data_IF_967978843867
#
_entry.id   IF_967978843867
#
_cell.length_a   1.000
_cell.length_b   1.000
_cell.length_c   1.000
_cell.angle_alpha   90.00
_cell.angle_beta   90.00
_cell.angle_gamma   90.00
#
_symmetry.space_group_name_H-M   'P 1'
#
loop_
_entity.id
_entity.type
_entity.pdbx_description
1 polymer ?
#
# COMPACT_ATOMS: atom_id res chain seq x y z
N UNK A 1 -42.64 -82.72 111.30
CA UNK A 1 -43.02 -82.32 112.69
C UNK A 1 -41.72 -81.74 113.65
N UNK A 2 -40.53 -82.09 113.20
CA UNK A 2 -39.19 -81.47 113.89
C UNK A 2 -38.56 -80.00 114.03
N UNK A 3 -39.12 -79.22 113.29
CA UNK A 3 -39.08 -78.38 113.16
C UNK A 3 -39.23 -77.42 114.16
N UNK A 4 -39.92 -77.84 114.67
CA UNK A 4 -41.12 -77.03 116.03
C UNK A 4 -40.42 -76.76 117.24
N UNK A 5 -39.85 -77.96 117.60
CA UNK A 5 -39.44 -78.20 118.95
C UNK A 5 -37.98 -77.21 119.17
N UNK A 6 -36.87 -77.52 118.13
CA UNK A 6 -35.68 -76.53 118.35
C UNK A 6 -35.72 -75.57 118.31
N UNK A 7 -36.82 -74.96 117.78
CA UNK A 7 -37.03 -73.30 117.87
C UNK A 7 -37.08 -72.65 119.38
N UNK A 8 -37.66 -73.42 120.51
CA UNK A 8 -37.90 -72.86 121.48
C UNK A 8 -36.63 -72.96 122.60
N UNK A 9 -35.07 -73.98 122.35
CA UNK A 9 -34.28 -74.23 122.99
C UNK A 9 -33.02 -73.16 122.35
N UNK A 10 -33.56 -72.35 121.15
CA UNK A 10 -33.15 -71.18 120.43
C UNK A 10 -33.20 -69.93 121.58
N UNK A 11 -33.96 -69.61 122.54
CA UNK A 11 -34.83 -68.74 123.52
C UNK A 11 -34.64 -69.00 124.64
N UNK A 12 -33.86 -69.96 125.10
CA UNK A 12 -33.07 -70.12 126.53
C UNK A 12 -31.91 -69.73 126.98
N UNK A 13 -30.58 -69.54 126.08
CA UNK A 13 -29.45 -69.40 126.80
C UNK A 13 -29.34 -68.28 126.23
N UNK A 14 -30.18 -67.78 125.20
CA UNK A 14 -29.97 -65.91 124.89
C UNK A 14 -29.97 -65.51 126.34
N UNK A 15 -30.50 -65.76 127.29
CA UNK A 15 -30.39 -65.29 128.55
C UNK A 15 -29.57 -65.35 129.50
N UNK A 16 -28.16 -66.08 129.80
CA UNK A 16 -27.33 -65.76 130.74
C UNK A 16 -26.18 -65.76 130.43
N UNK A 17 -25.73 -64.47 130.70
CA UNK A 17 -24.00 -63.75 130.60
C UNK A 17 -23.70 -62.77 131.87
N UNK A 18 -22.51 -62.68 132.69
CA UNK A 18 -22.15 -61.92 133.33
C UNK A 18 -20.24 -61.78 133.49
N UNK A 19 -19.91 -61.04 133.50
CA UNK A 19 -19.47 -59.40 133.22
C UNK A 19 -18.08 -59.27 133.24
N UNK A 20 -17.95 -57.68 132.77
CA UNK A 20 -16.73 -56.74 132.75
C UNK A 20 -17.29 -55.98 133.75
N UNK A 21 -15.87 -55.47 134.05
CA UNK A 21 -15.74 -54.07 135.05
C UNK A 21 -14.70 -53.16 133.74
N UNK A 22 -15.14 -51.77 133.61
CA UNK A 22 -14.20 -51.04 133.23
C UNK A 22 -13.94 -49.65 134.37
N UNK A 23 -13.21 -48.72 134.21
CA UNK A 23 -12.33 -47.58 134.60
C UNK A 23 -12.44 -46.58 133.83
N UNK A 24 -12.95 -45.44 133.80
CA UNK A 24 -12.90 -43.84 132.60
C UNK A 24 -11.72 -42.85 133.37
N UNK A 25 -11.15 -42.42 132.97
CA UNK A 25 -10.08 -41.42 132.85
C UNK A 25 -10.68 -40.37 131.49
N UNK A 26 -11.34 -38.70 132.20
CA UNK A 26 -11.18 -37.55 131.37
C UNK A 26 -9.94 -37.31 130.87
N UNK A 27 -9.70 -36.53 129.81
CA UNK A 27 -8.82 -36.04 129.11
C UNK A 27 -9.24 -34.67 128.24
N UNK A 28 -9.33 -33.95 129.32
CA UNK A 28 -9.37 -32.46 128.82
C UNK A 28 -8.46 -31.65 127.56
N UNK A 29 -9.27 -32.13 126.66
CA UNK A 29 -8.50 -31.25 124.94
C UNK A 29 -8.64 -30.01 124.42
N UNK A 30 -7.94 -28.81 124.77
CA UNK A 30 -8.34 -27.42 124.01
C UNK A 30 -8.09 -27.73 122.90
N UNK A 31 -9.38 -27.47 122.64
CA UNK A 31 -10.04 -27.23 120.85
C UNK A 31 -9.73 -25.73 120.08
N UNK A 32 -8.51 -25.94 119.33
CA UNK A 32 -8.37 -24.82 118.93
C UNK A 32 -9.49 -24.80 117.39
N UNK A 33 -10.35 -23.52 117.90
CA UNK A 33 -11.21 -23.39 116.69
C UNK A 33 -11.16 -22.28 115.80
N UNK A 34 -10.61 -23.00 114.63
CA UNK A 34 -10.24 -21.92 113.28
C UNK A 34 -11.70 -21.48 112.98
N UNK A 35 -10.89 -20.06 113.03
CA UNK A 35 -12.70 -19.31 112.54
C UNK A 35 -12.93 -20.27 110.98
N UNK A 36 -14.33 -19.90 111.15
CA UNK A 36 -15.20 -20.58 109.77
C UNK A 36 -15.18 -20.10 108.81
N UNK A 37 -14.81 -18.45 108.68
CA UNK A 37 -14.62 -17.53 107.51
C UNK A 37 -13.00 -18.00 106.71
N UNK A 38 -12.39 -18.38 107.59
CA UNK A 38 -10.92 -18.05 107.28
C UNK A 38 -10.74 -20.13 106.42
N UNK A 39 -11.70 -20.52 107.27
CA UNK A 39 -11.86 -22.27 106.42
C UNK A 39 -12.51 -22.16 105.08
N UNK A 40 -13.49 -21.26 104.79
CA UNK A 40 -14.37 -20.95 103.75
C UNK A 40 -13.59 -19.86 102.51
N UNK A 41 -12.80 -19.19 102.99
CA UNK A 41 -11.64 -18.56 102.14
C UNK A 41 -10.30 -19.37 101.99
N UNK A 42 -10.28 -20.30 102.53
CA UNK A 42 -9.59 -21.52 102.55
C UNK A 42 -9.64 -22.07 101.28
N UNK A 43 -10.75 -22.83 101.35
CA UNK A 43 -11.64 -23.91 100.72
C UNK A 43 -11.72 -23.07 99.54
N UNK A 44 -12.23 -22.12 99.42
CA UNK A 44 -12.64 -21.05 98.10
C UNK A 44 -10.90 -21.08 97.49
N UNK A 45 -10.36 -20.57 97.91
CA UNK A 45 -9.07 -20.36 96.95
C UNK A 45 -8.10 -21.64 96.62
N UNK A 46 -8.45 -23.13 97.48
CA UNK A 46 -8.14 -24.04 97.39
C UNK A 46 -9.11 -24.35 95.65
N UNK A 47 -10.45 -24.37 96.08
CA UNK A 47 -11.01 -24.70 94.98
C UNK A 47 -10.64 -23.78 93.23
N UNK A 48 -10.13 -22.58 93.65
CA UNK A 48 -9.70 -21.44 93.02
C UNK A 48 -8.73 -22.11 92.27
N UNK A 49 -7.37 -22.42 92.99
CA UNK A 49 -5.96 -22.88 92.47
C UNK A 49 -6.58 -24.44 92.20
N UNK A 50 -7.44 -25.31 92.43
CA UNK A 50 -7.84 -26.26 91.34
C UNK A 50 -8.20 -26.31 90.20
N UNK A 51 -9.00 -24.87 89.55
CA UNK A 51 -9.57 -24.47 88.91
C UNK A 51 -8.28 -24.24 87.84
N UNK A 52 -7.39 -23.26 88.50
CA UNK A 52 -6.42 -22.70 87.50
C UNK A 52 -5.33 -23.68 87.39
N UNK A 53 -5.18 -24.71 88.28
CA UNK A 53 -4.36 -26.09 87.95
C UNK A 53 -5.18 -26.76 86.75
N UNK A 54 -6.19 -26.93 87.08
CA UNK A 54 -7.06 -27.36 85.71
C UNK A 54 -6.80 -26.66 84.38
N UNK A 55 -7.03 -25.36 84.19
CA UNK A 55 -7.04 -24.58 82.75
C UNK A 55 -5.50 -24.71 83.02
N UNK A 56 -4.68 -24.76 83.54
CA UNK A 56 -3.05 -25.13 83.11
C UNK A 56 -2.62 -26.35 82.31
N UNK A 57 -3.50 -27.51 83.06
CA UNK A 57 -2.85 -28.32 82.32
C UNK A 57 -4.10 -28.73 81.30
N UNK A 58 -5.11 -27.99 81.11
CA UNK A 58 -5.63 -27.63 79.29
C UNK A 58 -5.35 -27.02 78.60
N UNK A 59 -4.56 -26.35 79.13
CA UNK A 59 -4.05 -25.24 78.11
C UNK A 59 -2.32 -26.00 77.79
N UNK A 60 -1.59 -26.82 78.67
CA UNK A 60 -0.91 -27.49 78.17
C UNK A 60 -1.01 -28.69 77.23
N UNK A 61 -2.30 -29.54 77.54
CA UNK A 61 -2.94 -30.24 76.51
C UNK A 61 -3.09 -29.76 75.27
N UNK A 62 -3.87 -28.43 74.98
CA UNK A 62 -4.14 -27.52 73.66
C UNK A 62 -2.44 -27.47 73.14
N UNK A 63 -1.95 -26.78 73.95
CA UNK A 63 -0.10 -26.59 73.60
C UNK A 63 0.23 -27.91 72.82
N UNK A 64 0.32 -28.90 73.25
CA UNK A 64 1.20 -30.02 72.61
C UNK A 64 0.20 -30.87 72.10
N UNK A 65 -1.54 -30.62 71.92
CA UNK A 65 -1.92 -30.97 70.59
C UNK A 65 -1.77 -29.90 69.53
N UNK A 66 -1.62 -28.70 69.55
CA UNK A 66 -1.42 -27.51 68.99
C UNK A 66 -0.02 -27.94 68.17
N UNK A 67 1.23 -27.87 68.58
CA UNK A 67 2.38 -28.16 68.87
C UNK A 67 2.53 -29.92 67.37
N UNK A 68 2.26 -30.28 67.70
CA UNK A 68 1.71 -31.92 67.55
C UNK A 68 1.16 -31.24 65.89
N UNK A 69 0.04 -30.70 65.65
CA UNK A 69 -0.59 -30.34 64.34
C UNK A 69 0.48 -29.57 63.59
N UNK A 70 1.41 -28.65 64.53
CA UNK A 70 2.28 -27.86 63.70
C UNK A 70 3.39 -28.90 62.77
N UNK A 71 3.75 -29.84 63.75
CA UNK A 71 4.72 -30.91 63.76
C UNK A 71 4.51 -31.50 62.81
N UNK A 72 3.22 -31.86 62.65
CA UNK A 72 2.33 -32.74 61.19
C UNK A 72 1.97 -32.11 60.12
N UNK A 73 2.00 -30.98 60.04
CA UNK A 73 1.75 -29.66 59.19
C UNK A 73 3.48 -29.87 58.59
N UNK A 74 4.18 -29.44 59.41
CA UNK A 74 5.86 -29.55 58.94
C UNK A 74 6.35 -30.34 58.29
N UNK A 75 5.74 -31.46 58.88
CA UNK A 75 6.29 -33.23 58.30
C UNK A 75 5.64 -33.06 57.13
N UNK A 76 4.09 -32.42 56.71
CA UNK A 76 3.29 -32.42 55.46
C UNK A 76 3.72 -31.76 54.70
N UNK A 77 4.67 -30.59 54.99
CA UNK A 77 5.19 -29.47 54.04
C UNK A 77 6.77 -30.38 53.67
N UNK A 78 7.25 -30.95 54.71
CA UNK A 78 8.84 -31.53 54.33
C UNK A 78 8.55 -32.67 53.25
N UNK A 79 7.64 -33.55 53.75
CA UNK A 79 6.77 -34.59 52.51
C UNK A 79 6.27 -33.85 51.83
N UNK A 80 7.18 -32.95 50.47
CA UNK A 80 7.23 -33.33 49.31
C UNK A 80 6.60 -34.93 48.89
N UNK A 81 4.97 -34.64 48.64
CA UNK A 81 4.45 -35.51 48.21
C UNK A 81 5.61 -35.66 46.61
N UNK A 82 6.75 -36.72 46.25
CA UNK A 82 6.60 -36.92 45.14
C UNK A 82 4.99 -37.55 44.65
N UNK A 83 4.51 -36.54 44.24
CA UNK A 83 3.91 -36.21 43.30
C UNK A 83 5.22 -36.63 42.39
N UNK A 84 5.29 -38.21 41.64
CA UNK A 84 5.04 -38.22 39.86
C UNK A 84 3.68 -37.16 39.53
N UNK A 85 4.46 -36.10 39.36
CA UNK A 85 3.89 -35.08 38.45
C UNK A 85 4.93 -35.75 37.38
N UNK A 86 4.32 -36.74 36.63
CA UNK A 86 4.47 -36.44 35.08
C UNK A 86 4.28 -34.59 35.01
N UNK A 87 5.39 -34.05 34.96
CA UNK A 87 5.40 -32.43 34.38
C UNK A 87 5.66 -33.32 33.21
N UNK A 88 3.96 -33.06 32.51
CA UNK A 88 3.72 -32.51 31.14
C UNK A 88 4.87 -31.14 31.41
N UNK A 89 5.65 -30.66 31.55
CA UNK A 89 6.62 -29.63 30.84
C UNK A 89 6.09 -30.04 29.71
N UNK A 90 5.46 -29.43 29.46
CA UNK A 90 4.90 -29.31 27.75
C UNK A 90 5.82 -27.84 27.79
N UNK A 91 7.13 -28.81 27.39
CA UNK A 91 8.03 -27.69 26.36
C UNK A 91 6.75 -27.56 25.28
N UNK A 92 7.11 -25.92 25.18
CA UNK A 92 6.75 -25.67 24.10
C UNK A 92 7.82 -25.76 23.07
N UNK A 93 7.48 -27.24 22.10
CA UNK A 93 8.23 -27.28 21.04
C UNK A 93 7.54 -26.96 20.14
N UNK A 94 7.97 -25.27 20.25
CA UNK A 94 7.94 -24.57 19.08
C UNK A 94 7.69 -25.65 17.56
N UNK A 95 7.42 -25.52 16.86
CA UNK A 95 6.62 -26.47 15.70
C UNK A 95 7.78 -26.48 14.89
N UNK A 96 9.12 -27.50 14.77
CA UNK A 96 10.51 -27.13 14.13
C UNK A 96 9.91 -26.84 12.20
N UNK A 97 8.71 -27.03 11.93
CA UNK A 97 8.54 -26.24 10.97
C UNK A 97 8.03 -24.73 10.99
N UNK A 98 7.60 -23.94 11.99
CA UNK A 98 6.98 -23.15 12.46
C UNK A 98 8.70 -21.81 12.73
N UNK A 99 9.33 -22.96 13.14
CA UNK A 99 11.01 -21.87 13.50
C UNK A 99 11.56 -22.19 11.97
N UNK A 100 11.77 -23.24 11.50
CA UNK A 100 12.08 -22.96 9.69
C UNK A 100 11.45 -21.74 9.15
N UNK A 101 10.13 -21.89 9.30
CA UNK A 101 9.55 -20.58 8.34
C UNK A 101 9.96 -19.13 8.90
N UNK A 102 9.89 -19.34 10.26
CA UNK A 102 10.31 -17.64 10.86
C UNK A 102 11.49 -17.92 10.41
N UNK A 103 12.84 -18.65 10.53
CA UNK A 103 13.77 -18.29 9.86
C UNK A 103 14.00 -17.71 8.45
N UNK A 104 13.29 -18.29 7.58
CA UNK A 104 13.45 -18.22 5.98
C UNK A 104 12.66 -17.10 5.33
N UNK A 105 11.17 -16.42 6.51
CA UNK A 105 10.89 -15.21 6.65
C UNK A 105 11.88 -13.88 6.96
N UNK A 106 12.52 -14.14 7.76
CA UNK A 106 13.86 -13.38 8.36
C UNK A 106 14.61 -13.19 7.56
N UNK A 107 15.36 -14.10 6.26
CA UNK A 107 16.15 -14.36 5.65
C UNK A 107 15.68 -13.82 4.18
N UNK A 108 14.38 -14.11 3.82
CA UNK A 108 13.76 -13.48 2.63
C UNK A 108 13.56 -11.62 2.98
N UNK A 109 12.79 -11.53 4.62
CA UNK A 109 12.79 -9.88 4.36
C UNK A 109 14.14 -8.89 4.60
N UNK A 110 15.58 -9.70 5.17
CA UNK A 110 16.70 -9.29 4.88
C UNK A 110 16.73 -9.23 3.56
N UNK A 111 16.97 -10.37 2.44
CA UNK A 111 17.08 -10.00 1.13
C UNK A 111 16.77 -9.03 0.20
N UNK A 112 14.47 -8.86 0.58
CA UNK A 112 14.03 -7.82 0.18
C UNK A 112 14.80 -6.20 0.51
N UNK A 113 15.21 -6.15 1.70
CA UNK A 113 15.63 -5.04 2.20
C UNK A 113 16.77 -5.13 2.00
N UNK A 114 17.92 -5.41 1.11
CA UNK A 114 19.13 -5.43 0.86
C UNK A 114 18.83 -5.07 -0.97
N UNK A 115 17.71 -5.83 -1.48
CA UNK A 115 17.30 -5.75 -2.95
C UNK A 115 16.66 -4.00 -2.78
N UNK A 116 15.79 -3.40 -2.06
CA UNK A 116 15.39 -2.06 -1.35
C UNK A 116 16.66 -0.96 -1.85
N UNK A 117 17.47 -1.60 -0.92
CA UNK A 117 18.91 -0.58 -0.88
C UNK A 117 19.37 -0.27 -2.22
N UNK A 118 19.81 -1.85 -2.57
CA UNK A 118 20.19 -1.76 -4.04
C UNK A 118 19.86 -0.99 -5.06
N UNK A 119 18.18 -0.93 -5.21
CA UNK A 119 17.56 -0.29 -5.86
C UNK A 119 17.53 0.84 -5.71
N UNK A 120 17.35 1.47 -4.45
CA UNK A 120 17.62 2.60 -4.08
C UNK A 120 18.57 3.88 -3.95
N UNK A 121 19.77 3.01 -4.42
CA UNK A 121 21.44 3.53 -4.81
C UNK A 121 21.43 3.59 -6.29
N UNK A 122 21.11 2.80 -7.05
CA UNK A 122 20.63 2.89 -8.31
C UNK A 122 19.92 4.03 -8.93
N UNK A 123 18.48 4.15 -8.44
CA UNK A 123 18.05 5.19 -8.80
C UNK A 123 18.80 6.57 -7.94
N UNK A 124 19.46 6.59 -7.05
CA UNK A 124 20.20 7.42 -6.73
C UNK A 124 21.56 8.32 -8.39
N UNK A 125 21.72 6.82 -8.43
CA UNK A 125 22.90 7.15 -9.94
C UNK A 125 21.93 7.73 -10.49
N UNK A 126 20.86 6.85 -11.00
CA UNK A 126 20.41 7.34 -12.32
C UNK A 126 19.89 8.71 -12.57
N UNK A 127 19.03 9.31 -11.58
CA UNK A 127 19.37 10.87 -11.47
C UNK A 127 19.79 11.41 -11.05
N UNK A 128 21.48 11.04 -10.76
CA UNK A 128 22.57 11.98 -10.91
C UNK A 128 23.00 11.86 -12.71
N UNK A 129 23.06 11.64 -13.23
CA UNK A 129 23.11 10.67 -14.61
C UNK A 129 22.38 11.40 -15.29
N UNK A 130 21.02 12.13 -15.14
CA UNK A 130 19.60 12.52 -15.96
C UNK A 130 19.87 13.62 -15.35
N UNK A 131 20.60 14.51 -14.00
CA UNK A 131 21.03 15.79 -14.13
C UNK A 131 21.93 16.06 -14.74
N UNK A 132 23.08 15.50 -14.84
CA UNK A 132 24.44 15.67 -16.03
C UNK A 132 24.20 15.83 -17.48
N UNK A 133 22.97 14.75 -17.69
CA UNK A 133 22.31 15.11 -19.29
C UNK A 133 21.61 16.29 -19.54
N UNK A 134 20.63 16.69 -18.47
CA UNK A 134 20.17 17.96 -18.45
C UNK A 134 20.91 19.37 -18.72
N UNK A 135 22.10 19.10 -17.72
CA UNK A 135 22.86 20.22 -17.70
C UNK A 135 23.66 20.51 -19.23
N UNK A 136 24.10 19.06 -20.04
CA UNK A 136 24.69 18.92 -21.14
C UNK A 136 24.07 19.61 -22.59
N UNK A 137 22.58 19.56 -22.28
CA UNK A 137 21.44 19.41 -22.67
C UNK A 137 21.06 21.17 -23.02
N UNK A 138 20.89 21.86 -21.73
CA UNK A 138 21.15 23.05 -21.38
C UNK A 138 22.17 23.81 -21.97
N UNK A 139 23.77 23.17 -22.10
CA UNK A 139 24.66 23.94 -22.51
C UNK A 139 24.53 23.68 -24.22
N UNK A 140 24.17 23.12 -24.75
CA UNK A 140 24.14 22.94 -25.92
C UNK A 140 22.82 23.63 -27.13
N UNK A 141 21.66 24.03 -26.03
CA UNK A 141 20.72 24.80 -26.44
C UNK A 141 21.66 26.07 -25.95
N UNK A 142 22.25 26.63 -25.35
CA UNK A 142 22.92 28.02 -25.43
C UNK A 142 23.89 28.36 -26.35
N UNK A 143 24.78 27.43 -26.82
CA UNK A 143 25.74 27.55 -27.92
C UNK A 143 24.25 27.41 -29.30
N UNK A 144 23.43 26.64 -29.70
CA UNK A 144 22.53 26.88 -30.26
C UNK A 144 22.28 28.03 -29.73
N UNK A 145 21.80 29.17 -29.31
CA UNK A 145 21.24 30.29 -29.30
C UNK A 145 22.05 31.39 -30.00
N UNK A 146 23.50 31.36 -29.01
CA UNK A 146 24.93 31.66 -29.33
C UNK A 146 25.17 31.39 -31.06
N UNK A 147 25.03 30.41 -31.32
CA UNK A 147 25.28 30.46 -33.19
C UNK A 147 24.06 30.91 -33.54
N UNK A 148 22.50 30.89 -33.41
CA UNK A 148 21.55 31.74 -34.05
C UNK A 148 21.89 33.20 -34.53
N UNK A 149 22.40 33.82 -32.79
CA UNK A 149 23.00 35.16 -32.80
C UNK A 149 23.79 35.38 -33.92
N UNK A 150 24.90 34.87 -33.63
CA UNK A 150 26.18 35.01 -34.72
C UNK A 150 25.66 34.63 -36.30
N UNK A 151 24.52 33.84 -36.92
CA UNK A 151 24.14 33.83 -38.15
C UNK A 151 23.56 34.89 -38.29
N UNK A 152 22.70 35.58 -37.08
CA UNK A 152 21.96 37.17 -37.57
C UNK A 152 22.77 38.18 -37.92
N UNK A 153 23.98 37.86 -37.06
CA UNK A 153 24.72 39.21 -37.10
C UNK A 153 25.88 39.18 -38.53
N UNK A 154 26.09 38.03 -39.09
CA UNK A 154 26.72 37.33 -40.14
C UNK A 154 25.73 38.47 -41.55
N UNK A 155 23.81 37.81 -41.31
CA UNK A 155 23.32 38.31 -41.87
C UNK A 155 23.35 39.95 -42.13
N UNK A 156 23.73 40.62 -41.35
CA UNK A 156 23.00 42.02 -40.84
C UNK A 156 24.67 42.31 -41.49
N UNK A 157 25.27 41.97 -41.37
CA UNK A 157 26.57 42.38 -41.95
C UNK A 157 27.17 42.18 -43.57
N UNK A 158 26.41 41.10 -44.05
CA UNK A 158 26.41 40.93 -45.62
C UNK A 158 25.43 41.69 -46.20
N UNK A 159 24.56 42.45 -45.59
CA UNK A 159 23.34 43.44 -45.93
C UNK A 159 23.87 44.93 -45.90
N UNK A 160 25.04 45.15 -44.77
CA UNK A 160 25.55 46.50 -44.85
C UNK A 160 26.37 46.07 -45.72
N UNK A 161 27.52 45.55 -45.89
CA UNK A 161 28.43 45.29 -47.13
C UNK A 161 27.94 45.00 -48.43
N UNK A 162 26.80 44.64 -49.34
CA UNK A 162 26.21 44.40 -50.21
C UNK A 162 26.16 46.59 -50.22
N UNK A 163 25.31 46.81 -49.31
CA UNK A 163 25.04 48.65 -49.54
C UNK A 163 26.62 49.39 -50.00
N UNK A 164 27.49 48.88 -48.76
CA UNK A 164 28.97 49.95 -49.26
C UNK A 164 29.20 49.87 -50.53
N UNK A 165 28.98 48.67 -51.19
CA UNK A 165 30.04 47.97 -52.21
C UNK A 165 28.91 48.59 -53.69
N UNK A 166 27.71 48.70 -53.18
CA UNK A 166 26.89 49.52 -54.28
C UNK A 166 27.12 51.28 -54.37
N UNK A 167 27.30 51.33 -52.75
CA UNK A 167 28.20 52.99 -52.78
C UNK A 167 29.17 53.22 -53.09
N UNK A 168 30.37 52.43 -53.39
CA UNK A 168 31.57 52.10 -53.86
C UNK A 168 31.42 52.21 -55.68
N UNK A 169 30.58 51.18 -56.13
CA UNK A 169 29.99 51.53 -57.64
C UNK A 169 29.55 52.91 -58.16
N UNK A 170 28.87 53.48 -57.04
CA UNK A 170 27.69 54.53 -57.74
C UNK A 170 29.22 55.56 -57.55
N UNK A 171 30.25 55.64 -56.53
CA UNK A 171 31.39 56.65 -56.15
C UNK A 171 32.09 56.65 -57.26
N UNK A 172 32.33 55.22 -57.63
CA UNK A 172 32.91 54.90 -58.99
C UNK A 172 33.05 56.03 -60.10
N UNK A 173 31.14 55.41 -60.38
CA UNK A 173 30.74 55.86 -61.89
C UNK A 173 30.63 57.54 -61.43
N UNK A 174 30.23 57.89 -60.58
CA UNK A 174 30.47 59.21 -60.53
C UNK A 174 32.15 60.10 -61.11
N UNK A 175 32.66 59.31 -60.41
CA UNK A 175 33.97 59.84 -60.95
C UNK A 175 34.27 60.17 -61.83
N UNK A 176 34.26 58.68 -62.85
CA UNK A 176 34.78 58.61 -64.21
C UNK A 176 33.79 59.49 -64.86
N UNK A 177 33.01 60.24 -65.00
CA UNK A 177 32.20 61.42 -65.45
C UNK A 177 32.74 62.80 -65.34
N UNK A 178 33.57 63.17 -64.37
CA UNK A 178 34.15 64.33 -64.11
C UNK A 178 35.65 64.02 -64.66
N UNK A 179 35.56 65.01 -65.95
CA UNK A 179 37.05 65.74 -65.96
C UNK A 179 37.75 65.12 -67.17
N UNK A 180 37.84 65.36 -68.54
CA UNK A 180 39.10 65.28 -69.31
C UNK A 180 38.79 67.22 -69.33
N UNK A 181 39.57 67.83 -68.89
CA UNK A 181 39.87 69.22 -68.60
C UNK A 181 41.60 69.35 -68.47
N UNK A 182 42.03 70.07 -69.54
CA UNK A 182 43.66 70.07 -70.16
C UNK A 182 43.88 70.74 -69.30
N UNK A 183 44.14 71.50 -67.69
CA UNK A 183 44.45 72.39 -66.70
C UNK A 183 45.92 72.33 -67.03
N UNK A 184 46.95 73.37 -67.49
CA UNK A 184 48.07 74.02 -67.29
C UNK A 184 48.42 73.93 -65.91
N UNK A 185 49.37 72.99 -65.92
CA UNK A 185 50.18 72.82 -64.72
C UNK A 185 50.66 73.61 -63.71
N UNK A 186 50.23 74.71 -62.50
CA UNK A 186 50.31 74.19 -61.23
C UNK A 186 51.88 74.13 -60.94
N UNK A 187 52.63 75.02 -60.84
CA UNK A 187 53.95 74.81 -60.45
C UNK A 187 53.72 73.71 -58.90
N UNK A 188 52.82 74.22 -58.13
CA UNK A 188 53.13 73.22 -56.77
C UNK A 188 52.32 71.47 -56.90
N UNK A 189 51.47 71.34 -58.00
CA UNK A 189 51.12 70.38 -58.39
C UNK A 189 52.00 69.29 -59.21
N UNK A 190 53.19 70.28 -59.97
CA UNK A 190 54.49 69.27 -60.61
C UNK A 190 55.13 68.49 -59.55
N UNK A 191 55.39 70.29 -58.65
CA UNK A 191 56.37 69.17 -56.98
C UNK A 191 55.79 68.25 -56.37
N UNK A 192 53.79 67.98 -56.21
CA UNK A 192 53.88 67.00 -55.75
C UNK A 192 53.75 65.97 -56.62
N UNK A 193 53.13 66.08 -57.90
CA UNK A 193 53.45 64.80 -58.81
C UNK A 193 54.92 63.99 -58.87
N UNK A 194 55.85 65.00 -58.83
CA UNK A 194 57.36 64.90 -58.41
C UNK A 194 57.34 64.15 -57.64
N UNK A 195 57.08 63.74 -56.32
CA UNK A 195 57.16 63.19 -54.97
C UNK A 195 56.41 62.11 -55.02
N UNK A 196 55.31 62.29 -55.43
CA UNK A 196 54.31 61.23 -55.59
C UNK A 196 54.72 60.02 -56.62
N UNK A 197 55.76 60.62 -57.88
CA UNK A 197 56.87 59.41 -58.85
C UNK A 197 57.79 59.00 -57.71
N UNK A 198 58.26 59.61 -57.12
CA UNK A 198 59.46 59.24 -56.35
C UNK A 198 58.87 58.34 -55.20
N UNK A 199 57.96 58.38 -54.98
CA UNK A 199 57.55 57.42 -54.05
C UNK A 199 57.34 55.89 -54.67
N UNK A 200 56.37 56.39 -55.59
CA UNK A 200 55.92 55.18 -56.80
C UNK A 200 56.89 54.25 -57.30
N UNK A 201 58.19 55.07 -57.41
CA UNK A 201 59.48 54.11 -57.75
C UNK A 201 59.84 53.99 -57.11
N UNK A 202 60.11 54.35 -55.20
CA UNK A 202 60.60 53.51 -54.31
C UNK A 202 59.77 51.98 -53.98
N UNK A 203 58.23 51.99 -53.85
CA UNK A 203 57.34 51.40 -53.53
C UNK A 203 57.88 49.85 -55.02
N UNK A 204 58.02 50.31 -56.44
CA UNK A 204 58.09 49.53 -57.26
C UNK A 204 59.28 49.01 -57.17
N UNK A 205 61.02 49.76 -56.58
CA UNK A 205 62.17 49.08 -55.95
C UNK A 205 61.86 47.60 -55.13
N UNK A 206 61.04 48.40 -53.80
CA UNK A 206 60.80 47.70 -52.95
C UNK A 206 59.79 46.31 -52.95
N UNK A 207 59.07 46.26 -54.22
CA UNK A 207 58.28 45.24 -54.91
C UNK A 207 59.42 44.62 -55.82
N UNK A 208 60.58 44.75 -56.12
CA UNK A 208 61.53 44.40 -57.06
C UNK A 208 62.40 43.70 -56.08
N UNK A 209 62.65 43.86 -54.88
CA UNK A 209 63.28 44.02 -53.69
C UNK A 209 62.59 42.81 -53.14
N UNK A 210 61.62 42.06 -52.55
CA UNK A 210 60.65 41.62 -52.15
C UNK A 210 60.21 40.18 -53.06
N UNK A 211 60.35 40.47 -54.65
CA UNK A 211 60.08 39.78 -55.56
C UNK A 211 61.42 38.75 -55.96
N UNK A 212 62.35 39.41 -55.73
CA UNK A 212 63.71 38.71 -55.42
C UNK A 212 64.19 37.87 -54.22
N UNK A 213 63.91 38.46 -53.33
CA UNK A 213 64.08 37.40 -52.24
C UNK A 213 62.98 36.03 -52.16
N UNK A 214 61.19 36.64 -52.47
CA UNK A 214 60.53 35.32 -53.24
C UNK A 214 61.21 34.44 -53.99
N UNK A 215 62.00 35.06 -55.29
CA UNK A 215 62.36 33.87 -55.62
C UNK A 215 63.50 33.03 -54.99
N UNK A 216 64.09 33.88 -54.53
CA UNK A 216 65.32 32.83 -53.79
C UNK A 216 64.83 32.12 -52.31
N UNK A 217 63.60 32.28 -52.08
CA UNK A 217 62.76 31.16 -51.38
C UNK A 217 62.59 30.04 -52.22
N UNK A 218 61.61 30.51 -53.66
CA UNK A 218 61.50 29.36 -54.28
C UNK A 218 62.44 28.60 -54.95
N UNK A 219 63.66 29.17 -54.74
CA UNK A 219 64.71 28.54 -55.28
C UNK A 219 64.83 27.48 -54.34
N UNK A 220 65.39 27.88 -52.90
CA UNK A 220 65.30 27.36 -51.60
C UNK A 220 64.62 26.15 -51.71
N UNK A 221 63.06 26.37 -51.60
CA UNK A 221 62.43 25.26 -51.44
C UNK A 221 62.47 24.46 -52.70
N UNK A 222 62.77 24.28 -53.81
CA UNK A 222 63.21 23.72 -55.08
C UNK A 222 64.34 22.58 -54.65
N UNK A 223 65.25 23.66 -53.69
CA UNK A 223 66.42 22.77 -53.68
C UNK A 223 66.14 22.03 -52.52
N UNK A 224 65.29 22.08 -51.20
CA UNK A 224 64.97 21.23 -50.57
C UNK A 224 64.53 20.22 -50.70
N UNK A 225 63.30 20.46 -51.85
CA UNK A 225 62.38 19.08 -52.47
C UNK A 225 63.37 18.34 -53.39
N UNK A 226 64.74 18.75 -54.17
CA UNK A 226 65.57 18.29 -54.70
C UNK A 226 66.30 17.56 -53.90
N UNK A 227 66.99 17.63 -52.86
CA UNK A 227 67.80 17.41 -51.64
C UNK A 227 67.17 16.50 -50.01
N UNK A 228 65.79 15.95 -50.52
CA UNK A 228 64.99 15.04 -50.13
C UNK A 228 65.11 13.59 -51.24
N UNK A 229 65.56 14.08 -51.80
CA UNK A 229 65.77 12.43 -52.91
C UNK A 229 66.93 12.67 -53.41
N UNK A 230 67.83 12.00 -52.55
CA UNK A 230 68.97 11.02 -53.38
C UNK A 230 69.28 9.97 -52.31
N UNK A 231 69.15 8.66 -53.05
CA UNK A 231 69.33 7.72 -53.62
C UNK A 231 68.79 6.46 -54.26
N UNK A 232 68.04 6.08 -55.71
CA UNK A 232 69.69 5.38 -56.18
C UNK A 232 68.83 4.87 -57.24
N UNK A 233 69.54 5.03 -58.68
CA UNK A 233 69.92 3.88 -59.95
C UNK A 233 68.41 3.13 -59.93
N UNK A 234 68.02 3.68 -61.16
CA UNK A 234 67.17 2.37 -62.37
C UNK A 234 66.91 0.93 -61.49
N UNK A 235 65.74 0.90 -61.63
CA UNK A 235 64.76 -0.08 -62.39
C UNK A 235 63.33 0.20 -62.34
N UNK A 236 62.65 -0.09 -63.77
CA UNK A 236 61.46 -0.14 -63.72
C UNK A 236 60.66 -0.96 -62.43
N UNK A 237 60.00 0.03 -61.44
CA UNK A 237 59.00 -0.84 -60.69
C UNK A 237 57.81 0.04 -59.99
N UNK A 238 56.92 -0.69 -60.29
CA UNK A 238 55.49 0.38 -60.08
C UNK A 238 55.58 0.56 -58.58
N UNK A 239 55.31 2.05 -58.40
CA UNK A 239 55.28 2.76 -57.06
C UNK A 239 53.83 1.83 -55.81
N UNK A 240 54.07 0.69 -55.35
CA UNK A 240 53.14 0.80 -54.61
C UNK A 240 53.37 1.67 -53.51
N UNK A 241 52.20 2.52 -53.03
CA UNK A 241 52.18 2.81 -51.67
C UNK A 241 51.95 1.72 -50.45
N UNK A 242 53.00 1.28 -49.91
CA UNK A 242 52.73 0.88 -48.60
C UNK A 242 52.31 1.23 -47.52
N UNK A 243 50.96 1.55 -47.81
CA UNK A 243 50.10 1.12 -46.20
C UNK A 243 51.00 0.76 -44.50
N UNK A 244 50.82 1.92 -44.22
CA UNK A 244 51.30 1.45 -42.60
C UNK A 244 50.40 0.11 -42.76
N UNK A 245 50.98 -1.23 -42.05
CA UNK A 245 50.39 -2.47 -42.02
C UNK A 245 50.03 -2.52 -40.73
N UNK A 246 50.09 -2.14 -39.64
CA UNK A 246 49.89 -1.39 -38.16
C UNK A 246 48.39 -0.34 -38.57
N UNK A 247 48.62 0.73 -38.67
CA UNK A 247 47.80 1.17 -39.20
C UNK A 247 46.37 0.55 -39.56
N UNK A 248 46.79 -0.27 -40.60
CA UNK A 248 45.20 -1.05 -41.11
C UNK A 248 45.14 -2.15 -39.89
N UNK A 249 45.99 -2.68 -39.29
CA UNK A 249 45.18 -3.05 -38.52
C UNK A 249 44.81 -2.89 -37.07
N UNK A 250 44.93 -1.58 -37.04
CA UNK A 250 44.27 -0.61 -36.04
C UNK A 250 43.10 -0.10 -36.40
N UNK A 251 42.89 0.20 -37.55
CA UNK A 251 41.73 0.41 -38.39
C UNK A 251 40.73 -0.55 -38.41
N UNK A 252 41.06 -1.90 -38.66
CA UNK A 252 40.31 -2.92 -38.61
C UNK A 252 39.84 -3.79 -37.11
N UNK A 253 40.80 -3.67 -36.00
CA UNK A 253 40.37 -3.47 -34.25
C UNK A 253 39.44 -2.69 -34.04
N UNK A 254 39.55 -1.18 -34.48
CA UNK A 254 38.43 -0.05 -33.85
C UNK A 254 36.98 -0.66 -34.81
N UNK A 255 36.99 -0.97 -36.17
CA UNK A 255 36.04 -1.04 -36.81
C UNK A 255 35.22 -2.68 -35.68
N UNK A 256 35.77 -3.65 -35.58
CA UNK A 256 35.10 -4.62 -34.88
C UNK A 256 34.81 -4.45 -33.58
N UNK A 257 35.51 -3.21 -33.07
CA UNK A 257 35.44 -3.53 -31.69
C UNK A 257 33.65 -2.08 -31.60
N UNK A 258 33.92 -1.40 -32.50
CA UNK A 258 32.46 -0.31 -32.80
C UNK A 258 31.30 -1.45 -33.16
N UNK A 259 31.35 -2.68 -34.51
CA UNK A 259 30.39 -3.80 -34.74
C UNK A 259 29.98 -4.42 -33.40
N UNK A 260 31.16 -4.62 -32.21
CA UNK A 260 30.41 -5.42 -31.36
C UNK A 260 29.51 -4.69 -30.32
N UNK A 261 30.18 -3.03 -30.19
CA UNK A 261 29.21 -1.98 -29.14
C UNK A 261 27.78 -2.16 -29.93
N UNK A 262 27.97 -1.60 -31.47
CA UNK A 262 26.89 -1.54 -32.07
C UNK A 262 25.47 -2.70 -31.53
N UNK A 263 26.28 -4.01 -31.90
CA UNK A 263 25.18 -4.96 -31.37
C UNK A 263 24.90 -5.37 -30.28
N UNK A 264 26.38 -5.25 -29.17
CA UNK A 264 25.64 -4.63 -27.84
C UNK A 264 24.21 -3.75 -27.78
N UNK A 265 24.66 -2.41 -27.95
CA UNK A 265 23.80 -1.91 -28.36
C UNK A 265 22.35 -2.29 -28.29
N UNK A 266 21.80 -2.96 -29.18
CA UNK A 266 21.25 -3.23 -30.23
C UNK A 266 19.89 -4.20 -29.58
N UNK A 267 21.16 -5.55 -28.74
CA UNK A 267 20.53 -6.81 -27.23
C UNK A 267 20.16 -5.72 -26.24
N UNK A 268 20.94 -4.33 -25.82
CA UNK A 268 20.43 -3.76 -25.00
C UNK A 268 19.00 -2.82 -24.95
N UNK A 269 18.68 -2.14 -26.08
CA UNK A 269 17.43 -1.98 -26.47
C UNK A 269 16.50 -2.93 -26.99
N UNK A 270 16.43 -4.05 -27.18
CA UNK A 270 15.62 -4.86 -26.99
C UNK A 270 15.13 -5.40 -25.88
N UNK A 271 16.07 -5.34 -24.86
CA UNK A 271 16.00 -5.64 -23.48
C UNK A 271 15.54 -4.55 -23.01
N UNK A 272 15.35 -3.63 -22.72
CA UNK A 272 14.54 -2.45 -22.76
C UNK A 272 13.79 -2.22 -23.31
N UNK A 273 13.39 -2.34 -24.30
CA UNK A 273 11.35 -3.10 -25.03
C UNK A 273 10.83 -3.63 -24.55
N UNK A 274 11.56 -4.86 -24.18
CA UNK A 274 10.71 -6.07 -23.67
C UNK A 274 10.32 -5.70 -21.70
N UNK A 275 11.72 -5.33 -20.94
CA UNK A 275 11.23 -4.58 -19.86
C UNK A 275 9.92 -3.36 -19.84
N UNK A 276 9.94 -2.28 -20.78
CA UNK A 276 9.22 -1.54 -20.42
C UNK A 276 7.40 -2.07 -21.02
N UNK A 277 7.77 -3.22 -22.30
CA UNK A 277 6.43 -3.83 -22.37
C UNK A 277 6.02 -4.48 -20.83
N UNK A 278 6.30 -5.17 -20.41
CA UNK A 278 6.53 -6.04 -18.84
C UNK A 278 5.88 -5.03 -17.67
N UNK A 279 6.90 -3.69 -17.91
CA UNK A 279 6.59 -3.04 -16.69
C UNK A 279 4.74 -2.04 -16.87
N UNK A 280 4.76 -2.16 -18.31
CA UNK A 280 3.21 -1.27 -18.91
C UNK A 280 2.03 -2.09 -18.37
N UNK A 281 2.57 -3.41 -18.81
CA UNK A 281 1.39 -4.75 -18.55
C UNK A 281 1.21 -4.83 -16.97
N UNK A 282 2.53 -5.06 -16.03
CA UNK A 282 2.10 -5.16 -14.61
C UNK A 282 1.65 -3.46 -13.64
N UNK A 283 1.85 -2.43 -14.40
CA UNK A 283 0.93 -1.00 -14.34
C UNK A 283 -0.15 -1.37 -14.53
N UNK A 284 -0.61 -1.79 -15.78
CA UNK A 284 -2.02 -1.93 -16.18
C UNK A 284 -3.25 -2.99 -15.24
N UNK A 285 -2.43 -3.97 -15.13
CA UNK A 285 -2.96 -5.00 -14.25
C UNK A 285 -3.21 -4.57 -12.37
N UNK A 286 -1.96 -4.02 -12.04
CA UNK A 286 -1.74 -2.85 -10.43
C UNK A 286 -2.94 -1.85 -10.54
N UNK A 287 -3.17 -1.19 -11.65
CA UNK A 287 -4.77 -0.37 -12.19
C UNK A 287 -5.96 -1.08 -11.81
N UNK A 288 -5.78 -2.00 -12.30
CA UNK A 288 -7.12 -3.24 -12.35
C UNK A 288 -7.33 -4.02 -10.71
N UNK A 289 -6.35 -4.28 -10.08
CA UNK A 289 -6.39 -4.60 -8.86
C UNK A 289 -6.91 -3.73 -7.65
N UNK A 290 -6.07 -2.81 -8.01
CA UNK A 290 -6.40 -1.66 -6.98
C UNK A 290 -8.17 -1.21 -7.48
N UNK A 291 -8.65 -0.87 -8.37
CA UNK A 291 -10.01 -0.73 -8.53
C UNK A 291 -11.57 -2.11 -7.54
N UNK A 292 -10.73 -3.03 -8.30
CA UNK A 292 -11.11 -4.61 -7.67
C UNK A 292 -11.00 -4.45 -5.87
N UNK A 293 -10.32 -3.60 -5.22
CA UNK A 293 -9.64 -3.82 -3.98
C UNK A 293 -10.93 -2.58 -3.26
N UNK A 294 -10.75 -1.26 -3.87
CA UNK A 294 -11.60 -0.31 -3.75
C UNK A 294 -13.04 -0.49 -4.08
N UNK A 295 -13.64 -1.70 -5.01
CA UNK A 295 -15.09 -1.80 -5.10
C UNK A 295 -15.18 -2.98 -4.06
N UNK A 296 -14.21 -3.95 -3.17
CA UNK A 296 -14.23 -4.62 -2.15
C UNK A 296 -14.71 -4.00 -1.16
N UNK A 297 -14.00 -2.99 -1.03
CA UNK A 297 -14.12 -2.04 0.28
C UNK A 297 -15.26 -1.16 0.10
N UNK A 298 -15.80 -0.74 -0.93
CA UNK A 298 -17.52 0.38 -0.99
C UNK A 298 -18.27 -0.92 -0.50
N UNK A 299 -17.98 -2.33 -1.57
CA UNK A 299 -19.26 -3.38 -0.93
C UNK A 299 -19.08 -4.19 0.32
N UNK A 300 -18.11 -3.44 1.63
CA UNK A 300 -17.71 -4.28 2.64
C UNK A 300 -18.89 -2.72 3.67
N UNK A 301 -18.06 -1.69 3.04
CA UNK A 301 -19.06 -0.51 3.73
C UNK A 301 -20.38 -0.49 3.45
N UNK A 302 -20.58 -1.36 2.39
CA UNK A 302 -22.34 -0.95 2.19
C UNK A 302 -22.65 -2.00 3.17
N UNK A 303 -22.23 -3.04 2.92
CA UNK A 303 -22.93 -4.38 4.11
C UNK A 303 -22.40 -4.06 5.71
N UNK A 304 -22.25 -2.86 5.68
CA UNK A 304 -21.34 -2.58 7.10
C UNK A 304 -23.12 -1.67 7.50
N UNK A 305 -22.94 -0.73 6.69
CA UNK A 305 -24.20 0.09 6.33
C UNK A 305 -25.37 -1.08 7.00
N UNK A 306 -25.95 -1.85 6.15
CA UNK A 306 -26.69 -2.43 5.87
C UNK A 306 -27.20 -3.42 7.14
N UNK A 307 -26.11 -3.64 7.54
CA UNK A 307 -25.73 -4.87 9.29
C UNK A 307 -26.35 -3.70 10.24
N UNK A 308 -25.53 -2.49 10.26
CA UNK A 308 -26.17 -1.37 11.16
C UNK A 308 -27.60 -0.94 10.95
N UNK A 309 -28.28 -1.23 10.36
CA UNK A 309 -30.01 -0.72 9.99
C UNK A 309 -30.70 -2.32 10.51
N UNK A 310 -29.76 -3.36 10.26
CA UNK A 310 -30.66 -4.43 10.38
C UNK A 310 -30.42 -5.01 12.35
N UNK A 311 -29.59 -4.23 12.56
CA UNK A 311 -29.25 -4.16 14.12
C UNK A 311 -30.36 -3.38 14.67
N UNK A 312 -30.46 -1.95 14.14
CA UNK A 312 -31.41 -1.45 14.87
C UNK A 312 -32.79 -1.51 14.59
N UNK A 313 -32.77 -2.26 13.10
CA UNK A 313 -34.51 -3.13 13.24
C UNK A 313 -34.70 -3.91 14.18
N UNK A 314 -33.92 -4.98 14.42
CA UNK A 314 -34.13 -6.29 15.40
C UNK A 314 -34.11 -5.31 16.86
N UNK A 315 -33.51 -4.06 17.16
CA UNK A 315 -33.59 -3.63 18.34
C UNK A 315 -35.12 -2.60 18.90
N UNK A 316 -35.84 -2.27 17.52
CA UNK A 316 -37.11 -1.80 16.99
C UNK A 316 -37.98 -2.92 17.46
N UNK A 317 -38.15 -4.08 16.69
CA UNK A 317 -38.66 -5.28 17.04
C UNK A 317 -38.75 -5.80 18.45
N UNK A 318 -37.53 -5.97 18.97
CA UNK A 318 -36.98 -6.22 20.73
C UNK A 318 -37.89 -5.14 21.42
N UNK A 319 -37.96 -4.14 21.00
CA UNK A 319 -38.31 -3.29 22.08
C UNK A 319 -40.19 -3.12 21.66
N UNK A 320 -40.87 -3.59 20.73
CA UNK A 320 -41.86 -3.92 20.16
C UNK A 320 -42.67 -4.80 21.04
N UNK A 321 -42.18 -6.02 21.28
CA UNK A 321 -42.41 -7.09 21.61
C UNK A 321 -42.36 -6.66 22.78
N UNK A 322 -41.39 -6.55 23.60
CA UNK A 322 -41.53 -6.28 25.21
C UNK A 322 -42.61 -5.00 24.99
N UNK A 323 -43.03 -3.99 24.60
CA UNK A 323 -44.74 -3.95 24.77
C UNK A 323 -45.14 -4.62 24.61
N UNK A 324 -45.89 -5.17 23.52
CA UNK A 324 -47.01 -5.52 23.51
C UNK A 324 -47.21 -7.25 24.09
N UNK A 325 -45.79 -7.28 24.82
CA UNK A 325 -46.10 -8.88 26.28
C UNK A 325 -46.13 -8.16 27.58
N UNK A 326 -45.87 -6.47 27.56
CA UNK A 326 -46.60 -5.94 28.98
C UNK A 326 -47.87 -5.72 28.86
N UNK A 327 -48.11 -5.32 27.25
CA UNK A 327 -49.96 -4.60 26.57
C UNK A 327 -50.61 -6.03 27.35
N UNK A 328 -50.27 -7.27 26.63
CA UNK A 328 -50.51 -8.84 26.94
C UNK A 328 -51.28 -8.86 28.36
N UNK A 329 -49.46 -8.78 29.09
CA UNK A 329 -49.84 -9.51 30.75
C UNK A 329 -50.97 -8.02 30.94
N UNK A 330 -50.93 -7.00 31.08
CA UNK A 330 -52.13 -5.97 31.38
C UNK A 330 -53.39 -6.53 31.70
N UNK A 331 -53.58 -7.07 29.98
CA UNK A 331 -54.82 -7.55 29.56
C UNK A 331 -55.26 -8.80 30.05
N UNK A 332 -54.10 -9.92 29.96
CA UNK A 332 -54.71 -10.84 30.74
C UNK A 332 -54.95 -10.55 32.56
N UNK A 333 -54.24 -9.73 32.93
CA UNK A 333 -54.64 -9.54 34.58
C UNK A 333 -56.07 -8.69 34.60
N UNK A 334 -56.59 -7.65 33.48
CA UNK A 334 -57.18 -7.32 33.41
C UNK A 334 -58.48 -8.09 33.40
N UNK A 335 -58.56 -8.44 32.22
CA UNK A 335 -59.87 -10.01 31.66
C UNK A 335 -60.17 -10.92 32.80
N UNK A 336 -59.42 -11.22 33.86
CA UNK A 336 -59.90 -11.67 34.68
C UNK A 336 -60.98 -10.47 35.67
N UNK A 337 -60.84 -9.66 35.29
CA UNK A 337 -62.00 -8.60 35.70
C UNK A 337 -63.37 -8.34 34.98
N UNK A 338 -62.57 -7.81 33.91
CA UNK A 338 -63.87 -7.61 32.83
C UNK A 338 -64.29 -8.44 31.55
N UNK A 339 -65.06 -9.53 32.13
CA UNK A 339 -65.24 -10.46 31.00
C UNK A 339 -66.66 -10.56 30.57
N UNK A 340 -67.42 -9.40 31.34
CA UNK A 340 -68.73 -9.23 30.90
C UNK A 340 -68.97 -8.02 29.94
N UNK A 341 -68.22 -7.47 29.84
CA UNK A 341 -67.91 -5.94 28.85
C UNK A 341 -67.43 -5.77 27.83
N UNK A 342 -66.62 -7.17 27.64
CA UNK A 342 -65.91 -7.42 26.27
C UNK A 342 -66.52 -7.79 25.21
N UNK A 343 -67.64 -8.30 25.28
CA UNK A 343 -68.23 -9.37 23.74
C UNK A 343 -69.02 -8.19 23.01
N UNK A 344 -69.28 -6.87 23.80
CA UNK A 344 -70.06 -5.98 22.25
C UNK A 344 -69.08 -5.15 22.27
N UNK A 345 -68.06 -4.93 22.50
CA UNK A 345 -67.31 -4.23 22.01
C UNK A 345 -66.09 -4.72 20.47
N UNK A 346 -65.56 -6.04 21.16
CA UNK A 346 -64.80 -6.70 20.03
C UNK A 346 -65.71 -6.82 18.69
N UNK A 347 -66.90 -6.74 18.54
CA UNK A 347 -67.20 -7.26 17.14
C UNK A 347 -67.42 -5.98 16.51
N UNK A 348 -67.59 -4.53 17.17
CA UNK A 348 -67.75 -3.41 16.60
C UNK A 348 -66.53 -2.80 16.04
N UNK A 349 -64.95 -2.61 17.09
CA UNK A 349 -64.23 -2.69 16.86
C UNK A 349 -63.18 -3.67 15.21
N UNK A 350 -63.59 -5.02 15.45
CA UNK A 350 -63.02 -5.85 14.27
C UNK A 350 -64.14 -5.47 12.81
N UNK A 351 -65.36 -5.03 13.23
CA UNK A 351 -65.88 -4.51 11.39
C UNK A 351 -65.36 -3.28 11.30
N UNK A 352 -65.07 -1.96 12.07
CA UNK A 352 -63.82 -1.04 11.45
C UNK A 352 -62.74 -1.26 10.91
N UNK A 353 -62.17 -2.69 11.21
CA UNK A 353 -61.25 -2.77 10.76
C UNK A 353 -61.46 -3.29 9.34
N UNK A 354 -62.03 -4.15 9.55
CA UNK A 354 -62.36 -4.43 8.22
C UNK A 354 -63.21 -3.68 7.25
N UNK A 355 -63.59 -2.29 7.57
CA UNK A 355 -63.79 -0.96 6.68
C UNK A 355 -62.59 -0.56 6.33
N UNK A 356 -61.76 -0.08 7.29
CA UNK A 356 -60.74 0.60 6.93
C UNK A 356 -59.73 -0.72 6.13
N UNK A 357 -59.22 -1.75 6.29
CA UNK A 357 -58.29 -2.50 5.06
C UNK A 357 -59.34 -2.53 3.99
N UNK A 358 -60.36 -2.27 3.86
CA UNK A 358 -60.87 -2.42 2.27
C UNK A 358 -60.94 -1.37 1.82
N UNK A 359 -61.00 -0.07 2.85
CA UNK A 359 -60.43 1.52 2.26
C UNK A 359 -59.09 1.13 1.38
N UNK A 360 -58.04 0.82 1.96
CA UNK A 360 -56.73 0.45 2.06
C UNK A 360 -56.63 -0.32 0.49
N UNK A 361 -57.31 -1.07 0.65
CA UNK A 361 -57.47 -2.42 -0.52
C UNK A 361 -57.60 -1.46 -1.86
N UNK A 362 -58.53 -0.49 -2.07
CA UNK A 362 -59.42 0.32 -3.25
C UNK A 362 -58.60 1.46 -3.26
N UNK A 363 -57.59 1.79 -2.12
CA UNK A 363 -57.15 2.90 -2.33
C UNK A 363 -55.49 2.22 -3.45
N UNK A 364 -54.78 1.25 -3.26
CA UNK A 364 -53.80 0.40 -3.57
C UNK A 364 -54.59 -0.08 -4.85
N UNK A 365 -55.43 -0.22 -5.10
CA UNK A 365 -55.84 -0.57 -6.49
C UNK A 365 -55.47 0.76 -7.76
N UNK A 366 -56.46 1.97 -7.38
CA UNK A 366 -56.56 2.84 -7.70
C UNK A 366 -54.95 3.55 -8.14
N UNK A 367 -53.86 3.09 -6.90
CA UNK A 367 -52.42 3.14 -7.14
C UNK A 367 -51.72 2.10 -8.46
N UNK A 368 -52.04 0.68 -7.97
CA UNK A 368 -51.47 0.11 -9.43
C UNK A 368 -51.98 0.23 -10.42
N UNK A 369 -53.52 1.11 -10.58
CA UNK A 369 -53.56 1.66 -11.99
C UNK A 369 -53.09 2.47 -12.66
N UNK A 370 -52.64 3.36 -12.09
CA UNK A 370 -51.51 4.50 -12.13
C UNK A 370 -50.79 4.07 -12.53
N UNK A 371 -49.52 3.08 -11.63
CA UNK A 371 -48.56 2.28 -12.05
C UNK A 371 -48.53 2.30 -13.43
N UNK A 372 -49.21 1.07 -13.37
CA UNK A 372 -49.28 0.52 -14.56
C UNK A 372 -49.54 1.50 -15.95
N UNK A 373 -50.74 2.61 -16.02
CA UNK A 373 -50.72 3.42 -17.03
C UNK A 373 -48.75 4.13 -17.32
N UNK A 374 -48.16 4.61 -16.29
CA UNK A 374 -47.01 5.11 -16.42
C UNK A 374 -45.85 4.16 -17.01
N UNK A 375 -45.68 2.81 -16.91
CA UNK A 375 -45.37 1.53 -17.12
C UNK A 375 -45.45 1.64 -18.88
N UNK A 376 -46.46 1.69 -19.51
CA UNK A 376 -46.97 1.49 -20.70
C UNK A 376 -46.95 2.76 -20.78
N UNK A 377 -46.94 3.66 -20.78
CA UNK A 377 -46.14 5.33 -21.19
C UNK A 377 -44.51 5.15 -21.17
N UNK A 378 -44.12 4.32 -20.23
CA UNK A 378 -42.67 4.54 -20.61
C UNK A 378 -42.24 3.26 -21.46
N UNK A 379 -42.94 2.17 -22.01
CA UNK A 379 -43.08 1.19 -23.05
C UNK A 379 -43.19 1.98 -24.18
N UNK A 380 -44.04 2.81 -24.33
CA UNK A 380 -44.14 3.14 -25.57
C UNK A 380 -42.99 4.21 -26.07
N UNK A 381 -42.56 5.18 -24.87
CA UNK A 381 -41.34 6.03 -25.02
C UNK A 381 -40.23 5.05 -25.46
N UNK A 382 -39.99 4.47 -24.68
CA UNK A 382 -38.71 3.03 -25.06
C UNK A 382 -38.96 2.78 -26.29
N UNK A 383 -39.88 2.30 -26.81
CA UNK A 383 -40.27 1.62 -27.95
C UNK A 383 -39.71 2.88 -29.33
N UNK A 384 -40.60 3.94 -29.03
CA UNK A 384 -39.98 5.56 -30.06
C UNK A 384 -38.70 5.61 -29.99
N UNK A 385 -38.12 5.68 -28.89
CA UNK A 385 -36.53 5.59 -28.89
C UNK A 385 -35.87 4.41 -29.76
N UNK A 386 -36.19 3.36 -29.33
CA UNK A 386 -35.37 2.39 -30.49
C UNK A 386 -35.93 2.14 -31.60
N UNK A 387 -37.10 2.73 -32.00
CA UNK A 387 -37.38 2.54 -33.68
C UNK A 387 -36.49 3.79 -34.24
N UNK A 388 -36.37 5.12 -33.62
CA UNK A 388 -35.52 6.76 -34.32
C UNK A 388 -34.13 5.90 -34.13
N UNK A 389 -33.49 5.17 -33.58
CA UNK A 389 -31.94 4.58 -33.09
C UNK A 389 -31.77 3.91 -34.50
N UNK A 390 -32.82 2.95 -34.79
CA UNK A 390 -32.50 1.35 -35.99
C UNK A 390 -32.73 2.22 -37.40
N UNK A 391 -31.41 2.47 -37.93
CA UNK A 391 -31.29 2.55 -39.52
C UNK A 391 -31.12 1.28 -40.25
N UNK A 392 -32.09 0.85 -40.74
CA UNK A 392 -31.87 -0.50 -41.63
C UNK A 392 -31.98 -0.05 -42.92
N UNK A 393 -31.12 -0.22 -44.14
CA UNK A 393 -30.66 0.55 -45.65
C UNK A 393 -31.55 -0.73 -46.44
N UNK A 394 -31.88 -0.86 -47.47
CA UNK A 394 -32.54 -1.69 -48.75
C UNK A 394 -31.89 -1.59 -49.55
N UNK A 395 -31.65 -2.74 -50.00
CA UNK A 395 -31.26 -2.35 -51.74
C UNK A 395 -32.77 -2.78 -52.60
N UNK A 396 -33.11 -2.13 -53.05
CA UNK A 396 -34.04 -2.72 -54.54
C UNK A 396 -34.06 -3.06 -55.59
N UNK A 397 -33.86 -3.98 -56.17
CA UNK A 397 -33.57 -5.23 -57.53
C UNK A 397 -34.58 -3.89 -58.72
N UNK A 398 -33.87 -3.53 -59.55
CA UNK A 398 -34.71 -2.42 -60.03
C UNK A 398 -35.39 -3.46 -60.93
N UNK A 399 -35.03 -4.47 -62.00
CA UNK A 399 -35.88 -5.20 -62.75
C UNK A 399 -37.51 -6.12 -61.60
N UNK A 400 -37.14 -6.24 -60.78
CA UNK A 400 -37.89 -7.30 -59.99
C UNK A 400 -38.74 -6.25 -58.96
N UNK A 401 -38.33 -5.29 -58.68
CA UNK A 401 -38.90 -4.00 -57.32
C UNK A 401 -38.51 -5.00 -56.23
N UNK A 402 -37.85 -5.89 -55.80
CA UNK A 402 -37.90 -6.65 -54.44
C UNK A 402 -36.80 -5.41 -53.70
N UNK A 403 -37.57 -5.36 -52.24
CA UNK A 403 -36.60 -5.19 -51.48
C UNK A 403 -35.62 -6.47 -50.41
N UNK A 404 -34.68 -5.92 -50.24
CA UNK A 404 -33.78 -6.79 -50.33
C UNK A 404 -32.42 -6.29 -48.85
N UNK A 405 -32.12 -7.19 -48.21
CA UNK A 405 -30.70 -6.49 -47.59
C UNK A 405 -29.67 -6.35 -48.62
N UNK A 406 -28.41 -5.62 -47.98
CA UNK A 406 -27.19 -5.36 -48.72
C UNK A 406 -26.80 -6.10 -48.94
N UNK A 407 -26.63 -7.13 -48.28
CA UNK A 407 -25.72 -8.54 -48.01
C UNK A 407 -26.46 -9.26 -48.72
N UNK A 408 -27.79 -9.60 -49.30
CA UNK A 408 -28.59 -10.27 -50.78
C UNK A 408 -28.34 -9.95 -51.62
N UNK A 409 -28.29 -8.23 -52.26
CA UNK A 409 -27.80 -7.54 -53.18
C UNK A 409 -26.61 -8.40 -53.90
N UNK A 410 -25.57 -7.92 -52.72
CA UNK A 410 -24.08 -8.39 -52.88
C UNK A 410 -23.84 -9.92 -53.77
N UNK A 411 -24.55 -10.65 -52.99
CA UNK A 411 -25.01 -12.09 -53.28
C UNK A 411 -25.66 -12.39 -54.66
N UNK A 412 -26.54 -11.59 -55.11
CA UNK A 412 -26.86 -11.41 -56.56
C UNK A 412 -26.57 -10.60 -57.35
N UNK A 413 -25.07 -9.82 -56.84
CA UNK A 413 -24.36 -9.39 -58.36
C UNK A 413 -24.96 -8.10 -58.60
N UNK A 414 -26.17 -7.91 -57.53
CA UNK A 414 -27.00 -6.09 -57.92
C UNK A 414 -25.63 -4.85 -57.39
N UNK A 415 -25.31 -5.18 -56.26
CA UNK A 415 -24.10 -4.01 -55.52
C UNK A 415 -22.85 -4.65 -55.69
N UNK A 416 -21.51 -4.09 -55.82
CA UNK A 416 -19.91 -4.27 -55.45
C UNK A 416 -19.69 -4.62 -54.57
N UNK A 417 -18.50 -5.00 -53.95
CA UNK A 417 -18.18 -4.90 -52.42
C UNK A 417 -18.27 -3.91 -51.58
N UNK A 418 -17.62 -2.63 -52.32
CA UNK A 418 -17.70 -1.56 -52.07
C UNK A 418 -18.54 -0.56 -51.86
N UNK A 419 -19.40 -0.79 -52.21
CA UNK A 419 -20.76 -0.53 -52.03
C UNK A 419 -21.62 -1.15 -50.72
N UNK A 420 -21.56 -2.57 -51.02
CA UNK A 420 -21.71 -3.30 -49.92
C UNK A 420 -21.37 -2.86 -48.31
N UNK A 421 -19.85 -3.10 -48.17
CA UNK A 421 -19.02 -2.16 -46.86
C UNK A 421 -19.83 -0.73 -47.00
N UNK A 422 -19.89 0.10 -47.72
CA UNK A 422 -20.10 1.30 -47.43
C UNK A 422 -21.96 1.68 -47.02
N UNK A 423 -23.19 0.44 -47.58
CA UNK A 423 -24.51 0.52 -46.88
C UNK A 423 -24.16 -0.02 -45.85
N UNK A 424 -23.07 -1.13 -45.12
CA UNK A 424 -23.05 -1.77 -43.71
C UNK A 424 -22.28 -0.76 -43.08
N UNK A 425 -21.68 -0.34 -43.48
CA UNK A 425 -21.17 1.48 -42.34
C UNK A 425 -22.43 2.22 -42.27
N UNK A 426 -23.17 2.45 -42.77
CA UNK A 426 -24.64 3.25 -42.23
C UNK A 426 -25.92 2.26 -41.90
N UNK A 427 -25.39 1.29 -41.82
CA UNK A 427 -26.90 0.70 -41.02
C UNK A 427 -26.42 0.43 -39.34
N UNK A 428 -27.17 0.82 -38.64
CA UNK A 428 -27.02 1.20 -37.49
C UNK A 428 -28.31 0.71 -36.39
N UNK A 429 -27.43 -0.44 -35.41
CA UNK A 429 -28.30 -1.32 -34.57
C UNK A 429 -27.97 -0.90 -33.57
N UNK A 430 -28.48 -0.41 -32.49
CA UNK A 430 -28.17 0.12 -31.27
C UNK A 430 -28.47 -0.83 -30.08
N UNK A 431 -28.88 -1.82 -30.39
CA UNK A 431 -29.40 -2.68 -29.56
C UNK A 431 -28.17 -3.80 -28.34
N UNK A 432 -26.50 -3.27 -28.97
CA UNK A 432 -26.19 -4.13 -27.82
C UNK A 432 -25.10 -3.31 -26.72
N UNK A 433 -25.74 -2.22 -26.42
CA UNK A 433 -25.03 -1.57 -25.05
C UNK A 433 -26.28 -1.19 -24.45
N UNK A 434 -26.19 -2.03 -23.31
CA UNK A 434 -26.39 -2.24 -22.05
C UNK A 434 -26.72 -3.29 -21.18
#
# INVERSE_FOLDING_TARGET
>A
LEIVQLRDEITRWRDTKPQVQTKEVVNEIVQYREDPKTKEEIETLKKRLAEEQRKRLDLERERVTSEEKIRLKKIDLSQVREKIVQQEVVKMEEDPMLRSECVTFTQNISNELKQRDLLKDELSRLQRQKADLDLQLEELERERRSRREAELEIQRLRVRLSELEIRDKENREKVTVKQKVVLQQDPQQEKEHSILRLQVEEERHKRLLLEKEYNTLIQQQLTLEKMEVREKVIHTEKIQVETDPEAELEIERLKRSLEEETKRRQELDIELSSITTKLTEMEFTNTKSTKEVDYVRDECNRLLQENQRLQNEIRKLQAEIQITTKETRQITESTIIDSSRNLEIRPEALQKELLDLRRITTEKDVEIEKLQKSLSAVRVKREQRESHLRRSIVVIDPDTGKEMRPEEAYKLGLIDWKMFVNLQSQECDWEEIS
#
